data_IF_276340135578
#
_entry.id   IF_276340135578
#
_cell.length_a   1.000
_cell.length_b   1.000
_cell.length_c   1.000
_cell.angle_alpha   90.00
_cell.angle_beta   90.00
_cell.angle_gamma   90.00
#
_symmetry.space_group_name_H-M   'P 1'
#
loop_
_entity.id
_entity.type
_entity.pdbx_description
1 polymer ?
#
# COMPACT_ATOMS: atom_id res chain seq x y z
N UNK A 1 17.80 5.39 18.37
CA UNK A 1 16.23 6.04 18.77
C UNK A 1 15.61 4.53 19.13
N UNK A 2 15.43 4.68 17.57
CA UNK A 2 14.19 3.15 17.28
C UNK A 2 15.11 2.06 18.06
N UNK A 3 16.08 1.41 17.87
CA UNK A 3 16.55 0.31 18.20
C UNK A 3 16.55 0.12 19.33
N UNK A 4 16.33 1.14 20.82
CA UNK A 4 16.46 0.73 21.62
C UNK A 4 14.77 0.55 22.02
N UNK A 5 14.04 1.12 21.23
CA UNK A 5 12.10 0.99 21.53
C UNK A 5 11.49 -0.13 21.20
N UNK A 6 12.56 -0.54 19.44
CA UNK A 6 11.92 -1.73 18.79
C UNK A 6 12.22 -3.24 19.73
N UNK A 7 12.50 -3.76 20.88
CA UNK A 7 12.66 -4.50 21.68
C UNK A 7 11.63 -4.84 22.51
N UNK A 8 10.98 -3.66 22.73
CA UNK A 8 9.79 -3.57 24.17
C UNK A 8 8.54 -3.39 22.85
N UNK A 9 8.52 -2.78 21.57
CA UNK A 9 7.05 -3.18 20.41
C UNK A 9 7.27 -4.15 20.13
N UNK A 10 8.45 -5.24 20.34
CA UNK A 10 8.25 -6.49 19.42
C UNK A 10 8.02 -7.40 20.34
N UNK A 11 8.60 -7.48 22.18
CA UNK A 11 7.60 -8.47 23.29
C UNK A 11 6.18 -8.23 23.22
N UNK A 12 5.24 -7.17 22.60
CA UNK A 12 4.82 -6.82 22.60
C UNK A 12 3.70 -7.85 21.06
N UNK A 13 2.52 -8.56 21.62
CA UNK A 13 1.70 -9.16 20.42
C UNK A 13 1.83 -8.36 18.74
N UNK A 14 1.81 -9.02 17.39
CA UNK A 14 2.08 -8.01 16.57
C UNK A 14 0.94 -7.00 16.23
N UNK A 15 -0.26 -7.33 16.35
CA UNK A 15 -1.50 -6.30 16.07
C UNK A 15 -1.38 -5.66 17.22
N UNK A 16 -1.40 -5.96 18.40
CA UNK A 16 -0.90 -4.79 19.54
C UNK A 16 -0.24 -3.75 19.46
N UNK A 17 0.85 -4.12 18.75
CA UNK A 17 1.92 -3.14 18.99
C UNK A 17 1.77 -2.50 17.64
N UNK A 18 1.02 -2.94 16.63
CA UNK A 18 0.38 -2.17 15.49
C UNK A 18 -0.19 -1.31 16.16
N UNK A 19 -1.20 -1.67 16.45
CA UNK A 19 -2.49 -0.60 16.95
C UNK A 19 -2.04 0.55 18.25
N UNK A 20 -1.26 -0.07 18.84
CA UNK A 20 -0.20 1.20 19.70
C UNK A 20 0.34 2.37 18.78
N UNK A 21 1.51 1.58 18.44
CA UNK A 21 2.07 2.84 17.04
C UNK A 21 1.26 3.65 16.62
N UNK A 22 0.06 3.65 15.88
CA UNK A 22 -0.54 3.58 15.72
C UNK A 22 -1.53 5.22 16.03
N UNK A 23 -2.14 4.87 17.47
CA UNK A 23 -2.86 5.53 18.27
C UNK A 23 -0.89 6.65 18.15
N UNK A 24 -0.21 6.24 18.86
CA UNK A 24 0.89 7.14 19.59
C UNK A 24 1.11 8.25 18.04
N UNK A 25 0.79 7.98 16.87
CA UNK A 25 1.10 8.97 15.90
C UNK A 25 -0.01 9.69 15.57
N UNK A 26 -1.54 8.90 15.49
CA UNK A 26 -2.68 9.73 15.64
C UNK A 26 -2.36 10.94 16.64
N UNK A 27 -2.05 10.32 17.97
CA UNK A 27 -1.98 11.57 19.49
C UNK A 27 -0.69 12.62 18.62
N UNK A 28 0.22 12.57 18.23
CA UNK A 28 1.56 12.99 17.97
C UNK A 28 0.97 14.00 16.80
N UNK A 29 0.17 13.39 15.72
CA UNK A 29 -0.01 13.76 14.35
C UNK A 29 -0.77 15.32 15.04
N UNK A 30 -2.01 15.03 15.92
CA UNK A 30 -2.90 15.70 16.10
C UNK A 30 -2.66 17.05 17.20
N UNK A 31 -1.55 17.14 18.07
CA UNK A 31 -1.18 17.82 18.78
C UNK A 31 -0.26 18.83 18.05
N UNK A 32 -0.64 20.03 17.83
CA UNK A 32 0.33 20.70 17.29
C UNK A 32 2.12 20.89 17.53
N UNK A 33 2.27 20.88 18.74
CA UNK A 33 3.82 20.54 19.15
C UNK A 33 4.42 19.47 19.16
N UNK A 34 4.20 18.39 19.00
CA UNK A 34 4.16 16.70 18.98
C UNK A 34 4.26 16.75 17.27
N UNK A 35 3.65 17.41 16.68
CA UNK A 35 3.68 17.32 15.25
C UNK A 35 4.80 18.08 14.84
N UNK A 36 5.06 19.71 14.90
CA UNK A 36 6.01 19.98 15.32
C UNK A 36 7.28 19.32 15.35
N UNK A 37 7.62 18.77 16.27
CA UNK A 37 8.72 17.75 16.58
C UNK A 37 9.15 16.89 16.19
N UNK A 38 8.15 16.32 15.77
CA UNK A 38 7.65 14.98 14.54
C UNK A 38 8.55 15.73 13.41
N UNK A 39 8.25 16.37 12.90
CA UNK A 39 8.58 17.02 11.51
C UNK A 39 9.66 17.55 11.60
N UNK A 40 10.14 17.86 12.91
CA UNK A 40 11.57 18.49 12.79
C UNK A 40 12.65 16.96 13.15
N UNK A 41 12.13 16.21 13.89
CA UNK A 41 13.06 15.03 13.55
C UNK A 41 13.02 14.64 12.62
N UNK A 42 12.14 13.89 11.33
CA UNK A 42 11.83 13.08 10.40
C UNK A 42 12.26 13.92 8.91
N UNK A 43 12.75 15.49 9.35
CA UNK A 43 12.80 16.57 8.10
C UNK A 43 13.54 15.67 6.63
N UNK A 44 12.64 15.47 5.86
CA UNK A 44 12.95 14.87 4.82
C UNK A 44 13.55 16.05 3.64
N UNK A 45 14.55 16.06 2.77
CA UNK A 45 15.06 17.43 1.55
C UNK A 45 14.22 17.20 0.33
N UNK A 46 13.37 18.11 -0.06
CA UNK A 46 12.80 17.52 -0.84
C UNK A 46 13.06 17.30 -2.26
N UNK A 47 12.79 16.22 -3.06
CA UNK A 47 13.16 15.70 -4.26
C UNK A 47 11.78 15.31 -4.94
N UNK A 48 11.26 16.39 -5.89
CA UNK A 48 9.98 16.18 -6.69
C UNK A 48 10.06 14.88 -7.24
N UNK A 49 9.18 14.56 -7.66
CA UNK A 49 9.00 13.03 -8.59
C UNK A 49 7.10 13.65 -9.03
N UNK A 50 7.39 13.53 -10.58
CA UNK A 50 6.15 13.48 -10.84
C UNK A 50 4.98 12.19 -11.49
N UNK A 51 4.09 11.71 -11.19
CA UNK A 51 4.05 10.55 -11.39
C UNK A 51 1.80 10.85 -11.49
N UNK A 52 1.33 10.18 -12.25
CA UNK A 52 -0.32 10.04 -12.30
C UNK A 52 -0.63 11.55 -12.56
N UNK A 53 -0.08 12.58 -12.83
CA UNK A 53 -0.35 13.88 -13.17
C UNK A 53 -0.28 14.65 -11.59
N UNK A 54 0.39 14.06 -10.56
CA UNK A 54 0.52 14.77 -9.45
C UNK A 54 2.06 14.62 -9.18
N UNK A 55 2.51 15.59 -8.15
CA UNK A 55 3.63 16.05 -7.85
C UNK A 55 4.19 15.62 -5.89
N UNK A 56 4.78 14.65 -6.14
CA UNK A 56 4.99 14.06 -4.80
C UNK A 56 6.68 14.83 -4.05
N UNK A 57 6.49 14.97 -2.78
CA UNK A 57 8.05 15.71 -2.16
C UNK A 57 8.79 15.06 -2.23
N UNK A 58 8.87 13.36 -2.76
CA UNK A 58 10.00 12.75 -2.43
C UNK A 58 9.57 11.25 -3.10
N UNK A 59 9.98 10.36 -3.77
CA UNK A 59 9.61 9.34 -4.22
C UNK A 59 9.22 8.05 -3.16
N UNK A 60 9.66 8.33 -1.75
CA UNK A 60 8.91 7.19 -0.79
C UNK A 60 7.18 7.13 -0.08
N UNK A 61 7.03 6.40 0.07
CA UNK A 61 5.65 6.30 0.64
C UNK A 61 5.27 4.77 1.72
N UNK A 62 4.08 5.26 2.38
CA UNK A 62 4.06 4.13 2.88
C UNK A 62 2.50 3.53 2.17
N UNK A 63 2.63 2.11 2.29
CA UNK A 63 2.11 1.11 1.43
C UNK A 63 0.31 1.02 2.47
N UNK A 64 -1.12 0.42 1.65
CA UNK A 64 -1.77 -0.02 1.89
C UNK A 64 -1.77 -0.59 3.43
N UNK A 65 -2.68 -0.73 3.76
CA UNK A 65 -2.76 -2.06 5.48
C UNK A 65 -2.24 -1.74 7.06
N UNK A 66 -1.10 -0.41 6.64
CA UNK A 66 -0.75 0.00 7.51
C UNK A 66 -1.45 1.22 8.61
N UNK A 67 -2.30 1.76 7.80
CA UNK A 67 -3.43 2.99 8.70
C UNK A 67 -4.54 2.13 7.76
N UNK A 68 -5.49 1.50 8.07
CA UNK A 68 -6.47 0.86 7.47
C UNK A 68 -7.85 2.21 7.29
N UNK A 69 -7.87 2.78 8.81
CA UNK A 69 -9.16 3.46 8.82
C UNK A 69 -8.49 5.23 8.52
N UNK A 70 -7.35 5.35 8.16
CA UNK A 70 -7.11 7.10 8.34
C UNK A 70 -7.04 7.98 9.29
N UNK A 71 -6.71 7.28 10.64
CA UNK A 71 -7.17 8.03 11.78
C UNK A 71 -5.41 8.35 12.06
N UNK A 72 -4.20 7.99 11.35
CA UNK A 72 -3.17 8.58 11.77
C UNK A 72 -2.09 9.38 10.56
N UNK A 73 -2.64 9.96 9.61
CA UNK A 73 -2.47 10.30 8.41
C UNK A 73 -1.00 11.77 8.44
N UNK A 74 -1.78 12.28 9.40
CA UNK A 74 -1.22 13.52 9.87
C UNK A 74 0.33 13.27 10.48
N UNK A 75 0.26 12.29 11.49
CA UNK A 75 1.61 11.58 11.73
C UNK A 75 2.45 11.05 10.81
N UNK A 76 1.83 10.33 10.26
CA UNK A 76 2.63 9.50 8.77
C UNK A 76 3.32 10.67 8.25
N UNK A 77 2.58 11.79 8.01
CA UNK A 77 2.58 12.15 7.22
C UNK A 77 4.34 13.25 7.60
N UNK A 78 4.35 13.65 9.09
CA UNK A 78 5.44 13.97 10.04
C UNK A 78 6.49 13.40 9.62
N UNK A 79 6.66 11.94 9.58
CA UNK A 79 7.46 10.76 9.20
C UNK A 79 8.39 10.99 7.66
N UNK A 80 7.67 12.07 7.02
CA UNK A 80 8.39 12.88 6.17
C UNK A 80 8.10 12.01 4.54
N UNK A 81 7.44 10.94 4.75
CA UNK A 81 6.73 10.12 3.40
C UNK A 81 6.48 11.09 2.03
N UNK A 82 6.79 10.72 0.97
CA UNK A 82 6.24 11.45 -0.11
C UNK A 82 4.75 11.34 -0.35
N UNK A 83 3.99 9.88 -0.01
CA UNK A 83 2.50 9.73 -0.12
C UNK A 83 2.57 9.04 0.80
N UNK A 84 0.83 8.60 1.57
CA UNK A 84 0.46 7.60 2.28
C UNK A 84 -0.63 7.38 1.66
N UNK A 85 -0.84 5.46 1.60
CA UNK A 85 -1.45 5.08 1.20
C UNK A 85 -2.59 4.30 2.14
N UNK A 86 -3.59 5.17 2.45
CA UNK A 86 -4.83 4.70 3.45
C UNK A 86 -5.53 3.51 2.80
N UNK A 87 -6.24 2.58 3.93
CA UNK A 87 -6.60 1.38 3.61
C UNK A 87 -5.88 -0.01 3.58
N UNK A 88 -6.32 -1.29 3.05
CA UNK A 88 -7.71 -1.68 2.56
C UNK A 88 -9.28 -0.71 2.45
N UNK A 89 -10.20 0.36 2.50
CA UNK A 89 -11.15 0.24 2.95
C UNK A 89 -12.31 -0.44 2.03
N UNK A 90 -13.31 -0.69 2.74
CA UNK A 90 -14.29 -1.78 2.02
C UNK A 90 -15.74 -0.91 2.10
N UNK A 91 -16.67 -0.86 1.64
CA UNK A 91 -18.28 0.18 1.41
C UNK A 91 -18.29 -0.33 2.97
N UNK A 92 -18.74 -1.56 3.30
CA UNK A 92 -19.20 -1.73 4.96
C UNK A 92 -18.10 -1.90 5.78
N UNK A 93 -18.21 -1.74 7.20
CA UNK A 93 -17.25 -2.54 8.26
C UNK A 93 -17.50 -3.77 8.39
N UNK A 94 -15.77 -4.52 8.33
CA UNK A 94 -15.64 -5.92 8.41
C UNK A 94 -14.94 -6.02 9.90
N UNK A 95 -15.37 -6.90 10.56
CA UNK A 95 -13.62 -7.44 11.27
C UNK A 95 -12.97 -7.79 10.86
N UNK A 96 -12.64 -8.72 9.38
CA UNK A 96 -11.77 -9.23 8.80
C UNK A 96 -11.72 -10.76 9.51
N UNK A 97 -10.59 -11.41 9.11
CA UNK A 97 -10.09 -12.70 9.56
C UNK A 97 -9.89 -12.94 11.03
N UNK A 98 -10.06 -14.40 11.67
CA UNK A 98 -9.83 -14.41 12.93
C UNK A 98 -8.51 -14.50 13.62
N UNK A 99 -8.21 -13.77 15.03
CA UNK A 99 -7.20 -13.73 15.33
C UNK A 99 -6.51 -15.27 16.24
N UNK A 100 -5.35 -15.14 16.22
CA UNK A 100 -4.31 -14.37 16.01
C UNK A 100 -4.28 -14.17 14.18
N UNK A 101 -3.76 -13.39 13.46
CA UNK A 101 -3.65 -13.24 12.23
C UNK A 101 -2.47 -12.12 11.31
N UNK A 102 -1.55 -12.02 12.18
CA UNK A 102 -0.49 -11.40 12.18
C UNK A 102 0.96 -12.15 12.67
N UNK A 103 1.79 -11.95 12.25
CA UNK A 103 2.88 -13.35 12.68
C UNK A 103 4.52 -12.11 12.08
N UNK A 104 4.82 -11.79 13.47
CA UNK A 104 7.01 -11.38 12.89
C UNK A 104 7.25 -12.87 12.84
N UNK A 105 8.31 -13.03 11.80
CA UNK A 105 9.04 -13.70 11.30
C UNK A 105 10.97 -13.01 11.84
N UNK A 106 11.22 -13.23 12.70
CA UNK A 106 12.18 -12.12 13.32
C UNK A 106 14.01 -12.47 12.74
N UNK A 107 13.75 -14.23 12.63
CA UNK A 107 15.37 -14.36 11.26
C UNK A 107 14.78 -13.91 10.25
N UNK A 108 14.21 -13.94 9.80
CA UNK A 108 13.62 -13.26 8.39
C UNK A 108 13.46 -11.72 8.17
N UNK A 109 12.88 -11.15 9.43
CA UNK A 109 12.95 -9.49 8.83
C UNK A 109 11.60 -9.49 8.29
N UNK A 110 10.51 -10.54 8.26
CA UNK A 110 9.31 -10.65 7.55
C UNK A 110 8.41 -10.23 8.91
N UNK A 111 7.07 -10.61 8.12
CA UNK A 111 5.90 -10.61 8.34
C UNK A 111 4.72 -11.82 7.40
N UNK A 112 4.46 -12.59 8.08
CA UNK A 112 2.91 -12.79 7.46
C UNK A 112 2.03 -12.23 8.50
N UNK A 113 0.98 -11.96 7.26
CA UNK A 113 -1.01 -11.59 7.34
C UNK A 113 -1.77 -12.11 6.97
N UNK A 114 -2.39 -12.58 7.82
CA UNK A 114 -3.95 -12.74 7.23
C UNK A 114 -5.17 -12.37 7.76
N UNK A 115 -5.13 -10.56 7.42
CA UNK A 115 -5.97 -9.78 8.30
C UNK A 115 -7.45 -9.71 7.66
N UNK A 116 -7.58 -9.98 5.79
CA UNK A 116 -8.62 -9.68 5.28
C UNK A 116 -9.54 -8.70 5.10
N UNK A 117 -9.00 -7.88 5.25
CA UNK A 117 -9.56 -6.49 5.04
C UNK A 117 -10.13 -5.94 6.11
N UNK A 118 -9.71 -6.28 7.70
CA UNK A 118 -10.70 -5.48 8.66
C UNK A 118 -10.17 -3.36 8.54
N UNK A 119 -11.81 -3.20 8.99
CA UNK A 119 -11.96 -1.84 8.82
C UNK A 119 -13.25 -1.24 9.40
N UNK A 120 -13.30 0.35 9.53
CA UNK A 120 -14.74 0.75 9.82
C UNK A 120 -15.26 0.67 8.90
N UNK A 121 -15.23 0.46 7.65
CA UNK A 121 -15.87 1.10 6.58
C UNK A 121 -16.11 2.38 5.46
N UNK A 122 -16.22 2.44 4.46
CA UNK A 122 -15.99 4.04 3.59
C UNK A 122 -16.86 4.68 4.35
N UNK A 123 -17.75 4.95 5.28
CA UNK A 123 -18.73 6.19 5.58
C UNK A 123 -17.54 6.81 7.11
N UNK A 124 -16.83 5.74 7.77
CA UNK A 124 -16.22 6.14 8.81
C UNK A 124 -14.88 6.84 8.51
N UNK A 125 -14.44 6.17 7.22
CA UNK A 125 -12.89 6.64 6.60
C UNK A 125 -13.19 7.57 6.16
N UNK A 126 -14.42 8.09 5.06
CA UNK A 126 -13.91 9.47 4.40
C UNK A 126 -14.69 10.57 5.11
N UNK A 127 -15.55 10.69 6.65
CA UNK A 127 -15.61 11.58 7.39
C UNK A 127 -14.18 11.67 8.27
N UNK A 128 -13.11 10.73 8.39
CA UNK A 128 -11.40 11.25 8.83
C UNK A 128 -10.96 11.91 7.50
N UNK A 129 -11.14 11.43 6.74
CA UNK A 129 -10.62 12.38 5.21
C UNK A 129 -11.24 13.44 5.13
N UNK A 130 -12.24 13.80 5.49
CA UNK A 130 -12.90 15.39 5.04
C UNK A 130 -12.23 16.31 5.94
N UNK A 131 -11.98 16.01 7.33
CA UNK A 131 -11.45 16.87 8.49
C UNK A 131 -9.97 16.86 8.37
N UNK A 132 -9.55 16.35 6.96
CA UNK A 132 -7.51 15.92 7.24
C UNK A 132 -7.18 17.09 5.69
N UNK A 133 -8.05 17.12 5.00
CA UNK A 133 -7.80 16.98 3.34
C UNK A 133 -7.06 18.53 2.70
N UNK A 134 -7.62 19.70 4.07
CA UNK A 134 -7.21 21.17 3.32
C UNK A 134 -5.99 21.57 3.71
N UNK A 135 -4.85 20.38 4.72
CA UNK A 135 -3.80 20.91 5.53
C UNK A 135 -3.04 19.75 5.50
N UNK A 136 -3.07 18.86 4.34
CA UNK A 136 -1.97 18.09 4.57
C UNK A 136 -0.41 18.41 3.36
N UNK A 137 0.77 18.22 3.83
CA UNK A 137 1.84 18.92 3.07
C UNK A 137 2.27 17.01 2.11
N UNK A 138 1.25 15.63 2.09
CA UNK A 138 1.90 14.57 1.43
C UNK A 138 0.37 14.03 0.36
N UNK A 139 0.73 13.65 -0.16
CA UNK A 139 -0.23 13.10 -0.72
C UNK A 139 -0.50 11.83 -0.66
N UNK A 140 -1.93 11.75 -0.37
CA UNK A 140 -3.25 10.75 -0.01
C UNK A 140 -3.55 9.67 -1.07
N UNK A 141 -3.33 8.54 -0.72
CA UNK A 141 -3.84 7.27 -1.86
C UNK A 141 -4.74 6.80 -0.94
N UNK A 142 -5.91 6.32 -1.64
CA UNK A 142 -7.05 5.48 -1.13
C UNK A 142 -7.04 4.04 -1.68
N UNK A 143 -6.60 3.16 -1.29
CA UNK A 143 -6.79 1.74 -1.84
C UNK A 143 -8.06 1.35 -1.22
N UNK A 144 -8.69 0.01 -2.50
CA UNK A 144 -10.15 0.11 -2.35
C UNK A 144 -10.14 -1.04 -2.17
N UNK A 145 -11.63 -1.72 -1.53
CA UNK A 145 -11.78 -3.15 -1.90
C UNK A 145 -12.94 -3.74 -1.53
N UNK A 146 -13.17 -4.98 -2.48
CA UNK A 146 -14.59 -5.07 -1.95
C UNK A 146 -14.39 -6.24 -0.55
N UNK A 147 -15.83 -6.29 0.25
CA UNK A 147 -16.42 -6.80 1.28
C UNK A 147 -16.03 -7.88 0.65
N UNK A 148 -15.98 -9.05 1.77
CA UNK A 148 -15.72 -10.14 2.25
C UNK A 148 -17.19 -10.96 1.75
N UNK A 149 -17.96 -10.56 2.01
CA UNK A 149 -19.78 -11.27 1.22
C UNK A 149 -20.20 -10.60 0.29
N UNK A 150 -19.24 -10.16 -0.63
CA UNK A 150 -19.84 -9.28 -1.90
C UNK A 150 -19.20 -10.39 -3.01
N UNK A 151 -19.89 -10.99 -3.88
CA UNK A 151 -19.55 -11.78 -4.85
C UNK A 151 -18.81 -11.60 -5.44
N UNK A 152 -17.72 -12.58 -6.19
CA UNK A 152 -16.63 -11.77 -7.43
C UNK A 152 -17.59 -11.64 -8.52
N UNK A 153 -18.56 -11.33 -8.98
CA UNK A 153 -19.45 -11.33 -10.03
C UNK A 153 -19.87 -9.47 -9.91
N UNK A 154 -19.77 -9.34 -8.95
CA UNK A 154 -20.83 -8.23 -8.42
C UNK A 154 -19.44 -7.30 -7.39
N UNK A 155 -18.40 -7.75 -7.85
CA UNK A 155 -17.06 -6.99 -7.18
C UNK A 155 -17.16 -5.65 -7.79
N UNK A 156 -17.20 -5.31 -9.05
CA UNK A 156 -17.53 -3.77 -9.59
C UNK A 156 -18.29 -2.52 -8.95
N UNK A 157 -19.05 -3.28 -8.08
CA UNK A 157 -20.22 -2.56 -7.21
C UNK A 157 -19.24 -2.01 -6.12
N UNK A 158 -19.08 -2.64 -5.71
CA UNK A 158 -17.87 -2.23 -3.84
C UNK A 158 -16.79 -1.22 -4.80
N UNK A 159 -16.05 -1.28 -5.43
CA UNK A 159 -15.17 -0.48 -6.20
C UNK A 159 -15.89 0.84 -6.79
N UNK A 160 -16.54 0.78 -7.11
CA UNK A 160 -17.55 2.11 -7.83
C UNK A 160 -18.19 2.47 -6.77
N UNK A 161 -18.74 2.20 -5.51
CA UNK A 161 -19.11 2.91 -4.52
C UNK A 161 -17.96 3.54 -4.27
N UNK A 162 -16.97 2.90 -3.75
CA UNK A 162 -15.57 3.53 -2.89
C UNK A 162 -15.19 4.56 -3.98
N UNK A 163 -15.10 4.42 -5.38
CA UNK A 163 -14.81 5.31 -5.75
C UNK A 163 -15.52 6.62 -5.43
N UNK A 164 -16.88 6.81 -5.54
CA UNK A 164 -17.74 7.92 -5.84
C UNK A 164 -17.58 8.78 -4.45
N UNK A 165 -17.21 7.78 -3.25
CA UNK A 165 -16.72 8.71 -1.85
C UNK A 165 -15.76 9.33 -1.79
N UNK A 166 -14.32 8.75 -2.72
CA UNK A 166 -13.46 8.92 -2.44
C UNK A 166 -12.26 9.57 -3.41
N UNK A 167 -13.02 9.53 -4.50
CA UNK A 167 -12.36 10.32 -5.88
C UNK A 167 -12.28 12.20 -5.29
N UNK A 168 -13.08 12.60 -4.29
CA UNK A 168 -12.98 14.29 -4.20
C UNK A 168 -11.83 14.37 -2.97
N UNK A 169 -12.14 12.99 -2.00
CA UNK A 169 -11.21 13.49 -0.94
C UNK A 169 -9.91 12.78 -1.18
N UNK A 170 -9.58 12.26 -1.75
CA UNK A 170 -8.33 11.59 -1.78
C UNK A 170 -7.32 11.79 -3.35
N UNK A 171 -6.01 11.75 -3.17
CA UNK A 171 -5.15 12.70 -4.10
C UNK A 171 -4.96 11.06 -5.76
N UNK A 172 -5.21 10.45 -5.46
CA UNK A 172 -5.35 8.83 -5.93
C UNK A 172 -5.98 7.80 -5.11
N UNK A 173 -6.99 6.84 -6.57
CA UNK A 173 -6.71 6.20 -6.18
C UNK A 173 -6.36 4.52 -5.92
N UNK A 174 -6.34 3.48 -5.48
CA UNK A 174 -5.71 2.01 -5.83
C UNK A 174 -6.80 0.82 -5.86
N UNK A 175 -7.05 0.22 -6.65
CA UNK A 175 -8.20 -1.08 -6.98
C UNK A 175 -7.02 -1.89 -6.68
N UNK A 176 -7.76 -2.76 -5.24
CA UNK A 176 -7.12 -3.78 -4.41
C UNK A 176 -7.15 -5.13 -4.82
N UNK A 177 -6.83 -5.55 -5.97
CA UNK A 177 -7.56 -7.12 -6.48
C UNK A 177 -6.70 -8.28 -5.80
N UNK A 178 -5.25 -7.86 -5.55
CA UNK A 178 -4.36 -8.83 -5.60
C UNK A 178 -4.00 -9.32 -4.01
N UNK A 179 -5.05 -9.07 -2.80
CA UNK A 179 -5.06 -9.93 -1.39
C UNK A 179 -5.38 -11.10 -1.44
N UNK A 180 -4.30 -12.25 -0.92
CA UNK A 180 -4.30 -13.09 -0.80
C UNK A 180 -5.13 -13.72 0.57
N UNK A 181 -6.00 -13.17 0.92
CA UNK A 181 -6.32 -13.12 2.73
C UNK A 181 -7.64 -12.94 2.32
N UNK A 182 -8.41 -12.33 0.91
CA UNK A 182 -10.04 -12.71 1.06
C UNK A 182 -10.12 -13.99 0.03
N UNK A 183 -10.80 -14.04 -0.10
CA UNK A 183 -11.28 -15.80 -0.70
C UNK A 183 -11.86 -15.31 -2.02
N UNK A 184 -10.94 -16.05 -2.90
CA UNK A 184 -10.96 -15.43 -4.49
C UNK A 184 -10.66 -14.33 -4.90
N UNK A 185 -10.43 -13.19 -4.34
CA UNK A 185 -10.11 -11.86 -4.65
C UNK A 185 -8.91 -11.98 -5.85
N UNK A 186 -7.81 -12.82 -5.99
CA UNK A 186 -6.77 -12.86 -6.65
C UNK A 186 -7.55 -13.56 -7.72
N UNK A 187 -8.05 -13.82 -8.33
CA UNK A 187 -9.34 -14.82 -9.50
C UNK A 187 -9.63 -12.78 -10.50
N UNK A 188 -9.52 -12.11 -9.65
CA UNK A 188 -10.17 -10.80 -10.27
C UNK A 188 -8.93 -10.09 -11.53
N UNK A 189 -7.75 -11.30 -11.32
CA UNK A 189 -6.63 -10.62 -11.92
C UNK A 189 -6.52 -11.61 -13.36
N UNK A 190 -7.35 -12.83 -13.29
CA UNK A 190 -7.65 -13.57 -14.49
C UNK A 190 -7.73 -12.73 -15.90
N UNK A 191 -7.58 -12.19 -17.33
CA UNK A 191 -8.08 -11.60 -18.23
C UNK A 191 -9.29 -10.98 -17.91
N UNK A 192 -10.32 -12.19 -18.43
CA UNK A 192 -11.96 -12.41 -17.93
C UNK A 192 -12.07 -11.26 -17.28
N UNK A 193 -12.23 -11.61 -15.57
CA UNK A 193 -12.68 -11.00 -14.65
C UNK A 193 -11.93 -9.59 -14.58
N UNK A 194 -11.26 -9.20 -15.00
CA UNK A 194 -10.24 -7.85 -14.92
C UNK A 194 -10.61 -7.04 -16.28
N UNK A 195 -10.69 -7.32 -17.23
CA UNK A 195 -11.02 -6.80 -18.27
C UNK A 195 -12.30 -6.63 -17.76
N UNK A 196 -13.44 -7.42 -17.37
CA UNK A 196 -15.21 -6.67 -16.96
C UNK A 196 -14.87 -5.52 -15.86
N UNK A 197 -14.44 -6.11 -14.41
CA UNK A 197 -14.10 -5.07 -13.65
C UNK A 197 -14.00 -3.70 -13.89
N UNK A 198 -12.61 -3.66 -14.80
CA UNK A 198 -12.03 -2.52 -15.44
C UNK A 198 -12.54 -1.56 -15.95
N UNK A 199 -13.69 -2.71 -16.93
CA UNK A 199 -14.60 -1.51 -17.93
C UNK A 199 -15.53 -1.15 -17.21
N UNK A 200 -16.29 -1.85 -16.29
CA UNK A 200 -16.99 -0.88 -15.43
C UNK A 200 -16.28 0.44 -14.59
N UNK A 201 -15.76 -0.03 -13.76
CA UNK A 201 -15.15 1.40 -12.89
C UNK A 201 -14.53 2.61 -14.37
N UNK A 202 -14.08 1.72 -15.67
CA UNK A 202 -13.98 3.18 -16.49
C UNK A 202 -15.27 3.89 -16.75
N UNK A 203 -15.71 3.13 -17.21
CA UNK A 203 -17.35 3.70 -17.45
C UNK A 203 -18.07 4.83 -16.69
N UNK A 204 -18.18 4.32 -15.22
CA UNK A 204 -18.86 4.86 -14.18
C UNK A 204 -17.84 5.95 -14.07
N UNK A 205 -16.53 6.11 -13.98
CA UNK A 205 -15.12 7.08 -13.86
C UNK A 205 -15.55 8.01 -15.22
N UNK A 206 -15.81 7.56 -16.18
CA UNK A 206 -16.24 8.87 -17.60
C UNK A 206 -17.62 9.45 -16.89
N UNK A 207 -18.75 8.71 -17.01
CA UNK A 207 -19.82 9.44 -16.37
C UNK A 207 -19.64 10.16 -15.48
N UNK A 208 -18.91 9.86 -13.94
CA UNK A 208 -18.93 10.91 -12.95
C UNK A 208 -17.72 11.68 -13.18
N UNK A 209 -17.03 11.90 -14.43
CA UNK A 209 -15.94 12.82 -14.57
C UNK A 209 -15.00 12.82 -13.29
N UNK A 210 -14.31 11.36 -12.95
CA UNK A 210 -13.58 11.50 -11.75
C UNK A 210 -12.11 11.46 -12.16
N UNK A 211 -11.99 13.10 -12.34
CA UNK A 211 -10.05 13.37 -12.37
C UNK A 211 -9.22 12.83 -11.71
N UNK A 212 -9.34 11.85 -10.45
CA UNK A 212 -8.19 11.41 -9.26
C UNK A 212 -7.25 10.32 -10.31
N UNK A 213 -6.37 9.95 -10.36
CA UNK A 213 -5.65 9.16 -10.88
C UNK A 213 -6.55 7.55 -10.44
N UNK A 214 -6.11 6.60 -11.21
CA UNK A 214 -6.73 4.87 -10.37
C UNK A 214 -5.72 4.20 -11.14
N UNK A 215 -4.99 3.48 -9.93
CA UNK A 215 -3.77 2.63 -10.28
C UNK A 215 -4.66 1.29 -9.97
N UNK A 216 -3.83 -0.16 -10.03
CA UNK A 216 -4.22 -1.29 -9.96
C UNK A 216 -3.29 -2.12 -9.16
N UNK A 217 -3.38 -2.62 -8.43
CA UNK A 217 -2.56 -3.42 -7.63
C UNK A 217 -2.06 -4.54 -8.06
N UNK A 218 -1.33 -5.13 -7.94
CA UNK A 218 -0.91 -6.71 -8.48
C UNK A 218 -0.55 -7.73 -7.47
N UNK A 219 -1.09 -8.98 -7.67
CA UNK A 219 0.03 -9.98 -6.78
C UNK A 219 1.49 -10.40 -7.48
N UNK A 220 2.36 -10.58 -6.45
CA UNK A 220 3.52 -11.37 -7.06
C UNK A 220 3.83 -12.73 -7.49
N UNK A 221 2.73 -13.64 -7.47
CA UNK A 221 2.77 -14.94 -7.66
C UNK A 221 2.11 -15.10 -8.92
N UNK A 222 1.20 -13.83 -9.55
CA UNK A 222 1.45 -14.36 -11.19
C UNK A 222 2.01 -14.79 -11.81
N UNK A 223 1.68 -15.72 -12.87
CA UNK A 223 2.81 -16.79 -13.97
C UNK A 223 3.26 -15.46 -14.82
N UNK A 224 4.22 -15.64 -15.51
CA UNK A 224 4.51 -14.69 -16.78
C UNK A 224 3.27 -14.23 -17.56
N UNK A 225 2.63 -15.60 -18.07
CA UNK A 225 1.43 -14.98 -19.00
C UNK A 225 0.14 -14.29 -18.52
N UNK A 226 -0.01 -14.82 -16.84
CA UNK A 226 -0.93 -14.52 -16.42
C UNK A 226 -0.67 -12.28 -16.09
N UNK A 227 0.72 -12.43 -15.77
CA UNK A 227 1.13 -10.67 -15.93
C UNK A 227 1.04 -10.51 -16.78
N UNK A 228 1.43 -10.71 -18.02
CA UNK A 228 1.38 -10.13 -19.29
C UNK A 228 -0.19 -10.03 -19.76
N UNK A 229 -1.29 -10.60 -19.59
CA UNK A 229 -2.36 -10.24 -19.63
C UNK A 229 -3.03 -9.20 -18.34
N UNK A 230 -2.66 -9.11 -17.30
CA UNK A 230 -3.04 -8.43 -16.74
C UNK A 230 -2.72 -7.11 -16.49
N UNK A 231 -1.03 -7.02 -17.69
CA UNK A 231 -0.57 -5.77 -17.64
C UNK A 231 -1.16 -4.95 -18.43
N UNK A 232 -1.50 -6.16 -19.38
CA UNK A 232 -2.47 -5.61 -20.73
C UNK A 232 -3.73 -5.06 -20.54
N UNK A 233 -4.56 -5.67 -19.98
CA UNK A 233 -5.88 -4.88 -19.79
C UNK A 233 -5.32 -3.79 -18.61
N UNK A 234 -4.78 -3.89 -18.09
CA UNK A 234 -4.57 -2.18 -16.95
C UNK A 234 -4.31 -1.55 -18.07
N UNK A 235 -3.51 -1.56 -19.07
CA UNK A 235 -3.31 -0.39 -20.06
C UNK A 235 -4.30 -0.06 -20.80
N UNK A 236 -4.89 -1.03 -21.24
CA UNK A 236 -6.13 -0.91 -22.52
C UNK A 236 -7.29 -0.74 -21.76
N UNK A 237 -8.05 -0.59 -20.43
CA UNK A 237 -8.69 0.22 -20.17
C UNK A 237 -8.70 1.70 -19.41
N UNK A 238 -7.04 1.93 -19.83
CA UNK A 238 -6.62 3.19 -19.58
C UNK A 238 -6.74 3.72 -17.75
N UNK A 239 -6.59 2.68 -17.22
CA UNK A 239 -5.60 2.72 -15.47
C UNK A 239 -4.36 3.60 -15.51
N UNK A 240 -4.36 4.70 -14.92
CA UNK A 240 -3.03 5.70 -14.77
C UNK A 240 -2.07 5.19 -14.04
N UNK A 241 -2.02 3.62 -13.83
CA UNK A 241 -0.90 3.24 -13.28
C UNK A 241 -0.84 2.15 -12.51
N UNK A 242 0.15 1.35 -12.35
CA UNK A 242 0.67 -0.23 -11.51
C UNK A 242 0.99 -0.47 -10.03
N UNK A 243 0.47 -0.97 -9.02
CA UNK A 243 1.27 -0.88 -7.90
C UNK A 243 1.93 -2.27 -8.32
N UNK A 244 3.18 -2.81 -7.91
CA UNK A 244 3.75 -4.19 -7.97
C UNK A 244 4.67 -4.26 -6.86
N UNK A 245 4.47 -4.65 -5.70
CA UNK A 245 3.44 -5.95 -5.72
C UNK A 245 2.57 -5.77 -4.11
N UNK A 246 1.68 -6.77 -4.09
CA UNK A 246 1.28 -6.92 -2.52
C UNK A 246 2.09 -8.09 -2.10
N UNK A 247 1.55 -9.03 -1.01
CA UNK A 247 2.60 -9.80 -0.05
C UNK A 247 2.49 -11.36 -1.28
N UNK A 248 3.34 -11.98 -0.75
CA UNK A 248 3.45 -13.39 -1.74
C UNK A 248 2.31 -14.46 -0.92
N UNK A 249 2.22 -15.85 -0.94
CA UNK A 249 1.90 -16.96 -0.50
C UNK A 249 3.35 -17.65 -1.03
N UNK A 250 4.27 -17.61 -1.80
CA UNK A 250 5.50 -18.26 -1.63
C UNK A 250 6.11 -17.82 0.03
N UNK A 251 6.86 -19.09 0.61
CA UNK A 251 7.77 -19.57 1.47
C UNK A 251 9.12 -19.48 1.43
N UNK A 252 9.74 -19.74 0.17
CA UNK A 252 11.38 -20.24 -0.74
C UNK A 252 11.91 -19.22 0.20
N UNK A 253 12.82 -19.85 0.73
CA UNK A 253 14.36 -19.37 1.88
C UNK A 253 14.07 -18.79 3.39
N UNK A 254 12.27 -18.75 3.73
CA UNK A 254 11.54 -18.26 5.12
C UNK A 254 12.39 -19.73 6.33
N UNK A 255 13.29 -19.32 6.96
CA UNK A 255 14.23 -19.76 8.34
C UNK A 255 12.80 -19.80 8.96
N UNK A 256 12.06 -19.19 9.72
CA UNK A 256 11.56 -19.43 10.84
C UNK A 256 10.47 -20.10 11.12
N UNK A 257 9.98 -20.58 11.96
CA UNK A 257 8.96 -22.01 12.10
C UNK A 257 7.63 -21.80 11.44
N UNK A 258 6.92 -20.01 11.51
CA UNK A 258 5.97 -19.64 11.40
C UNK A 258 6.42 -19.39 10.10
N UNK A 259 6.56 -19.74 9.14
CA UNK A 259 6.47 -20.36 8.11
C UNK A 259 5.29 -21.12 7.52
N UNK A 260 4.72 -21.58 8.43
CA UNK A 260 3.67 -22.47 8.34
C UNK A 260 2.18 -21.99 8.28
N UNK A 261 2.14 -20.60 8.71
CA UNK A 261 1.28 -19.96 8.97
C UNK A 261 0.65 -19.56 7.39
N UNK A 262 -0.61 -19.56 7.40
CA UNK A 262 -1.43 -19.17 6.57
C UNK A 262 -1.06 -17.43 6.13
N UNK A 263 -1.31 -16.76 4.98
CA UNK A 263 -1.38 -15.57 4.43
C UNK A 263 -0.46 -15.10 3.56
N UNK A 264 -0.38 -13.93 3.55
CA UNK A 264 0.63 -13.05 2.45
C UNK A 264 2.20 -12.64 3.50
N UNK A 265 2.93 -13.14 2.72
CA UNK A 265 4.26 -12.80 3.17
C UNK A 265 4.83 -11.83 3.01
N UNK A 266 5.46 -11.10 3.35
CA UNK A 266 6.24 -9.41 3.10
C UNK A 266 7.20 -9.57 4.22
N UNK A 267 8.05 -8.46 3.88
CA UNK A 267 9.86 -8.54 4.33
C UNK A 267 10.89 -8.93 3.23
N UNK A 268 12.01 -8.78 3.94
CA UNK A 268 12.84 -9.58 3.17
C UNK A 268 13.04 -10.72 2.02
N UNK A 269 12.38 -11.53 2.44
CA UNK A 269 11.85 -12.89 1.51
C UNK A 269 11.21 -12.07 0.44
N UNK A 270 10.39 -11.65 0.20
CA UNK A 270 9.65 -11.02 -0.75
C UNK A 270 10.62 -10.06 -1.94
N UNK A 271 11.60 -9.66 -1.30
CA UNK A 271 12.86 -8.86 -2.42
C UNK A 271 13.35 -9.43 -3.54
N UNK A 272 13.13 -9.85 -3.83
CA UNK A 272 13.71 -11.03 -5.13
C UNK A 272 12.80 -10.58 -5.99
N UNK A 273 11.62 -11.84 -5.74
CA UNK A 273 10.71 -12.08 -5.95
C UNK A 273 9.80 -10.51 -6.14
N UNK A 274 9.88 -9.71 -5.56
CA UNK A 274 9.05 -8.01 -6.11
C UNK A 274 9.95 -7.36 -7.11
N UNK A 275 11.25 -7.65 -7.07
CA UNK A 275 12.34 -7.03 -8.15
C UNK A 275 11.63 -7.39 -9.52
N UNK A 276 12.02 -9.00 -9.58
CA UNK A 276 11.64 -10.05 -10.92
C UNK A 276 10.24 -9.47 -11.16
N UNK A 277 9.04 -9.46 -10.86
CA UNK A 277 7.94 -8.92 -10.99
C UNK A 277 7.90 -7.47 -11.40
N UNK A 278 8.69 -6.25 -10.59
CA UNK A 278 8.50 -5.46 -11.10
C UNK A 278 9.32 -5.18 -12.60
N UNK A 279 10.46 -5.77 -12.60
CA UNK A 279 11.90 -5.91 -13.96
C UNK A 279 10.51 -6.14 -15.22
N UNK A 280 9.56 -7.13 -14.87
CA UNK A 280 8.69 -7.85 -16.27
C UNK A 280 7.71 -6.66 -16.43
N UNK A 281 7.04 -5.82 -15.29
CA UNK A 281 6.04 -4.49 -15.54
C UNK A 281 6.63 -3.81 -15.91
N UNK A 282 8.16 -3.22 -15.89
CA UNK A 282 8.59 -2.32 -16.87
C UNK A 282 8.60 -2.62 -17.96
N UNK A 283 9.14 -3.69 -18.27
CA UNK A 283 9.13 -4.09 -19.79
C UNK A 283 7.66 -4.21 -20.36
N UNK A 284 6.88 -4.49 -19.89
CA UNK A 284 5.61 -4.73 -20.37
C UNK A 284 4.67 -3.61 -20.48
N UNK A 285 5.10 -2.33 -19.81
CA UNK A 285 4.37 -1.23 -19.21
C UNK A 285 4.97 -0.48 -20.20
N UNK A 286 6.05 -0.43 -20.75
CA UNK A 286 7.09 0.49 -21.53
C UNK A 286 7.13 1.41 -22.08
N UNK A 287 6.78 2.24 -20.56
CA UNK A 287 6.67 3.54 -20.36
C UNK A 287 5.27 4.21 -20.39
N UNK A 288 4.57 3.65 -20.79
CA UNK A 288 3.16 3.89 -21.23
C UNK A 288 2.36 4.48 -19.53
N UNK A 289 2.58 3.92 -18.61
CA UNK A 289 2.03 4.33 -16.97
C UNK A 289 3.09 4.59 -16.19
N UNK A 290 3.28 5.17 -15.33
CA UNK A 290 4.18 5.44 -13.90
C UNK A 290 3.53 3.76 -13.46
N UNK A 291 4.61 3.27 -12.59
CA UNK A 291 4.86 2.00 -12.13
C UNK A 291 5.22 2.38 -10.29
N UNK A 292 4.44 2.27 -9.07
CA UNK A 292 4.73 2.28 -7.84
C UNK A 292 5.26 0.31 -7.39
N UNK A 293 6.88 0.92 -6.94
CA UNK A 293 7.01 -0.56 -6.40
C UNK A 293 7.08 -0.45 -5.07
N UNK A 294 6.57 -2.02 -4.73
CA UNK A 294 6.09 -2.33 -2.89
C UNK A 294 6.47 -3.48 -2.78
N UNK A 295 7.00 -4.00 -1.98
CA UNK A 295 7.28 -5.26 -1.46
C UNK A 295 8.75 -5.52 -1.38
N UNK A 296 9.35 -6.10 -0.04
CA UNK A 296 10.40 -6.16 0.09
C UNK A 296 12.02 -5.48 0.39
N UNK A 297 11.33 -3.90 0.51
CA UNK A 297 11.95 -2.62 0.81
C UNK A 297 12.23 -2.34 1.88
N UNK A 298 13.66 -2.98 2.21
CA UNK A 298 14.24 -2.98 3.84
C UNK A 298 15.13 -2.04 4.49
N UNK A 299 15.66 -1.56 3.18
CA UNK A 299 16.88 -0.35 3.27
C UNK A 299 17.23 0.52 1.73
N UNK A 300 17.85 1.86 2.28
CA UNK A 300 18.16 2.26 1.36
C UNK A 300 18.54 2.03 -0.61
N UNK A 301 19.19 0.63 -0.18
CA UNK A 301 19.94 0.65 -1.36
C UNK A 301 18.85 -0.26 -2.10
N UNK A 302 17.62 -1.06 -1.30
CA UNK A 302 16.33 -1.76 -1.66
C UNK A 302 15.52 -1.04 -3.04
N UNK A 303 15.46 0.67 -2.22
CA UNK A 303 14.51 1.52 -2.69
C UNK A 303 15.25 1.95 -4.18
N UNK A 304 16.78 2.04 -3.99
CA UNK A 304 17.29 2.89 -5.27
C UNK A 304 17.59 1.77 -5.94
N UNK A 305 17.63 0.67 -6.11
CA UNK A 305 17.36 -0.82 -7.23
C UNK A 305 16.06 -0.61 -7.41
N UNK A 306 14.96 -0.51 -6.59
CA UNK A 306 13.47 -0.06 -7.86
C UNK A 306 13.69 0.43 -8.42
N UNK A 307 14.10 2.10 -8.34
CA UNK A 307 13.82 3.59 -9.11
C UNK A 307 14.74 3.43 -10.02
N UNK A 308 16.35 2.91 -9.81
CA UNK A 308 16.67 2.24 -11.22
C UNK A 308 16.12 1.29 -11.91
N UNK A 309 15.26 0.45 -11.52
CA UNK A 309 14.62 -0.94 -12.33
C UNK A 309 13.35 0.14 -13.23
N UNK A 310 13.40 1.20 -12.72
CA UNK A 310 11.90 2.20 -13.73
C UNK A 310 10.80 2.53 -12.70
N UNK A 311 11.10 2.02 -11.40
CA UNK A 311 9.62 2.99 -10.56
C UNK A 311 9.65 3.89 -10.10
N UNK A 312 8.57 4.76 -10.72
CA UNK A 312 8.48 6.10 -10.36
C UNK A 312 8.41 6.44 -8.88
N UNK A 313 7.55 5.91 -8.01
CA UNK A 313 7.63 5.61 -6.59
C UNK A 313 8.20 4.08 -6.05
N UNK A 314 8.08 4.04 -4.88
CA UNK A 314 8.39 3.15 -3.95
C UNK A 314 7.84 3.27 -2.84
N UNK A 315 6.98 2.14 -1.90
CA UNK A 315 6.30 1.92 -1.32
C UNK A 315 7.11 0.71 0.16
N UNK A 316 7.04 1.64 1.35
CA UNK A 316 7.70 0.35 2.64
C UNK A 316 6.47 0.17 3.54
N UNK A 317 6.95 -1.17 3.87
CA UNK A 317 5.92 -1.58 5.08
C UNK A 317 6.74 -2.13 6.37
N UNK A 318 6.74 -3.77 5.86
CA UNK A 318 7.66 -4.27 6.92
C UNK A 318 9.14 -3.73 6.77
N UNK A 319 9.33 -2.92 5.79
CA UNK A 319 11.09 -2.36 6.55
C UNK A 319 11.09 -1.00 7.42
N UNK A 320 9.56 -0.45 7.88
CA UNK A 320 9.02 0.70 8.80
C UNK A 320 9.06 -0.24 9.82
N UNK A 321 8.50 -1.69 9.95
CA UNK A 321 7.99 -2.21 10.86
C UNK A 321 9.66 -2.42 11.85
N UNK A 322 10.63 -3.06 11.16
CA UNK A 322 12.08 -3.25 11.04
C UNK A 322 13.10 -2.24 12.03
N UNK A 323 13.13 -1.20 10.65
CA UNK A 323 14.03 0.30 10.70
C UNK A 323 13.58 1.13 11.62
N UNK A 324 11.93 1.24 11.18
CA UNK A 324 11.70 2.33 12.38
C UNK A 324 11.17 3.62 11.15
N UNK A 325 10.70 4.56 11.78
CA UNK A 325 10.39 5.68 10.94
C UNK A 325 11.87 6.27 10.87
N UNK A 326 13.00 6.71 10.72
CA UNK A 326 14.07 7.24 9.85
C UNK A 326 14.05 6.65 8.74
N UNK A 327 14.22 5.31 8.56
CA UNK A 327 14.12 4.70 7.11
C UNK A 327 13.49 5.69 5.90
N UNK A 328 12.80 6.25 6.17
CA UNK A 328 12.12 7.02 4.98
C UNK A 328 13.07 8.23 4.97
N UNK A 329 13.76 8.88 5.90
CA UNK A 329 15.01 9.76 5.87
C UNK A 329 15.88 8.88 5.19
N UNK A 330 16.57 7.77 5.35
CA UNK A 330 17.38 7.03 5.04
C UNK A 330 17.60 7.22 3.50
N UNK A 331 16.37 6.66 2.67
CA UNK A 331 16.21 6.44 1.39
C UNK A 331 16.17 7.82 1.12
N UNK A 332 15.46 8.53 1.16
CA UNK A 332 15.47 9.86 0.32
C UNK A 332 16.89 10.53 0.47
N UNK A 333 17.43 10.54 1.94
CA UNK A 333 19.23 11.25 1.50
C UNK A 333 19.94 10.16 0.35
N UNK A 334 19.17 8.96 0.68
CA UNK A 334 20.23 7.94 -0.45
C UNK A 334 20.13 8.46 -1.82
N UNK A 335 19.26 8.78 -1.99
CA UNK A 335 18.31 9.61 -3.33
C UNK A 335 19.17 10.79 -4.24
N UNK A 336 19.71 11.13 -3.54
CA UNK A 336 20.75 12.65 -3.53
C UNK A 336 22.78 12.07 -4.47
N UNK A 337 22.55 12.81 -5.12
CA UNK A 337 24.05 12.92 -6.02
C UNK A 337 25.07 12.83 -5.28
#
# INVERSE_FOLDING_TARGET
>A
MYSVLRPLLFSLEPETAHQLTLQLLHIAGNFPLSNFLLRQLYKTKVKPVRAFGLTFKNPVGLAAGYDKDGIAIRGLAALGFGHVEVGTVTPKPQPGNPRPRVFRLLEDEAVINRMGFPGRGMEYVSDQLSVISDRLSVVVGMNLGKNKDTPLEEAAKDYIELMKVFAPLADYLTINISSPNTVGLRRLQGREMLEGLLEEIQQERQRLKVKSPILVKIAPDLTDEELEDAVGVILEKGMDGIIATNTTLAREGVRSRLQRESGGLSGSPLRVRSEAVLSRVVKLVNGRAPIVSSGGIMNPEDARKRLALGASLVQVYTGLIYRGPGLVGEIVRSLQP
#
